data_IF_120962485895
#
_entry.id   IF_120962485895
#
_cell.length_a   1.000
_cell.length_b   1.000
_cell.length_c   1.000
_cell.angle_alpha   90.00
_cell.angle_beta   90.00
_cell.angle_gamma   90.00
#
_symmetry.space_group_name_H-M   'P 1'
#
loop_
_entity.id
_entity.type
_entity.pdbx_description
1 polymer ?
#
# COMPACT_ATOMS: atom_id res chain seq x y z
N UNK A 1 -48.66 -29.27 24.39
CA UNK A 1 -47.48 -29.32 25.79
C UNK A 1 -46.22 -30.18 25.56
N UNK A 2 -45.26 -29.42 25.70
CA UNK A 2 -44.03 -29.14 26.23
C UNK A 2 -43.59 -28.35 25.79
N UNK A 3 -43.02 -27.09 26.43
CA UNK A 3 -42.38 -25.94 26.39
C UNK A 3 -40.50 -26.36 25.81
N UNK A 4 -39.78 -25.61 25.13
CA UNK A 4 -38.54 -26.06 24.79
C UNK A 4 -37.88 -24.84 25.29
N UNK A 5 -37.54 -24.85 26.55
CA UNK A 5 -36.28 -23.57 26.46
C UNK A 5 -34.99 -23.52 25.94
N UNK A 6 -35.03 -22.22 25.39
CA UNK A 6 -33.49 -21.93 24.68
C UNK A 6 -33.22 -21.39 25.73
N UNK A 7 -32.40 -21.63 26.11
CA UNK A 7 -31.03 -21.00 26.47
C UNK A 7 -30.05 -20.27 25.95
N UNK A 8 -29.88 -19.03 25.72
CA UNK A 8 -29.09 -18.32 25.21
C UNK A 8 -27.19 -18.76 25.17
N UNK A 9 -26.58 -18.78 24.80
CA UNK A 9 -25.19 -19.12 25.10
C UNK A 9 -24.33 -17.73 25.92
N UNK A 10 -24.22 -17.59 27.14
CA UNK A 10 -23.21 -16.26 27.43
C UNK A 10 -22.14 -15.86 26.68
N UNK A 11 -22.22 -14.33 26.38
CA UNK A 11 -21.11 -14.23 25.23
C UNK A 11 -19.41 -14.27 26.84
N UNK A 12 -18.35 -14.29 25.69
CA UNK A 12 -17.29 -14.81 26.56
C UNK A 12 -17.28 -13.36 27.68
N UNK A 13 -16.88 -13.31 28.94
CA UNK A 13 -16.26 -12.68 29.62
C UNK A 13 -14.83 -12.29 29.69
N UNK A 14 -14.67 -10.88 29.77
CA UNK A 14 -13.62 -9.90 29.77
C UNK A 14 -12.30 -10.58 30.86
N UNK A 15 -11.46 -11.18 30.72
CA UNK A 15 -9.91 -11.21 31.51
C UNK A 15 -9.39 -12.68 31.22
N UNK A 16 -8.84 -12.90 30.09
CA UNK A 16 -7.67 -13.97 29.98
C UNK A 16 -6.13 -12.84 29.65
N UNK A 17 -5.37 -12.52 30.18
CA UNK A 17 -3.89 -11.99 29.60
C UNK A 17 -3.70 -13.36 29.19
N UNK A 18 -3.45 -13.67 27.99
CA UNK A 18 -2.53 -14.26 27.06
C UNK A 18 -1.18 -13.43 26.91
N UNK A 19 -0.59 -14.44 28.32
CA UNK A 19 0.91 -14.16 28.33
C UNK A 19 1.18 -14.87 27.20
N UNK A 20 2.25 -14.72 26.49
CA UNK A 20 2.57 -15.16 24.84
C UNK A 20 3.87 -15.30 25.82
N UNK A 21 4.04 -17.02 26.19
CA UNK A 21 5.40 -17.27 26.47
C UNK A 21 6.14 -17.34 25.21
N UNK A 22 7.20 -16.02 25.27
CA UNK A 22 8.23 -16.68 24.11
C UNK A 22 9.09 -17.49 24.18
N UNK A 23 8.91 -18.61 23.71
CA UNK A 23 10.18 -19.77 23.56
C UNK A 23 11.01 -18.96 22.97
N UNK A 24 11.99 -19.10 23.68
CA UNK A 24 13.38 -18.55 23.20
C UNK A 24 14.05 -19.49 22.19
N UNK A 25 13.80 -18.92 21.08
CA UNK A 25 14.35 -19.35 20.05
C UNK A 25 16.14 -18.90 19.78
N UNK A 26 16.88 -20.75 20.49
CA UNK A 26 17.96 -20.49 20.30
C UNK A 26 18.79 -20.52 18.81
N UNK A 27 19.23 -19.62 18.86
CA UNK A 27 19.12 -18.79 17.20
C UNK A 27 20.94 -18.72 17.06
N UNK A 28 21.37 -19.66 16.58
CA UNK A 28 22.37 -19.37 15.75
C UNK A 28 22.46 -18.33 15.17
N UNK A 29 23.51 -17.46 15.54
CA UNK A 29 24.06 -16.19 15.29
C UNK A 29 24.18 -16.01 13.55
N UNK A 30 23.13 -15.47 12.87
CA UNK A 30 23.51 -15.08 11.56
C UNK A 30 24.54 -14.33 11.14
N UNK A 31 25.78 -14.75 10.88
CA UNK A 31 26.77 -13.70 10.22
C UNK A 31 26.65 -11.99 9.94
N UNK A 32 26.59 -10.91 10.59
CA UNK A 32 26.05 -10.01 9.74
C UNK A 32 27.61 -9.02 9.72
N UNK A 33 27.85 -9.04 8.03
CA UNK A 33 28.89 -8.64 7.55
C UNK A 33 29.19 -7.06 8.25
N UNK A 34 28.26 -6.05 8.18
CA UNK A 34 27.79 -5.11 8.55
C UNK A 34 28.21 -4.44 10.61
N UNK A 35 27.84 -5.64 11.17
CA UNK A 35 27.55 -5.68 12.80
C UNK A 35 26.78 -4.70 13.19
N UNK A 36 25.76 -4.14 12.71
CA UNK A 36 24.73 -3.31 12.99
C UNK A 36 23.25 -3.66 13.11
N UNK A 37 22.58 -4.89 12.44
CA UNK A 37 21.44 -4.89 12.44
C UNK A 37 20.84 -6.13 13.39
N UNK A 38 21.64 -6.75 14.27
CA UNK A 38 20.92 -7.53 15.32
C UNK A 38 21.18 -7.47 16.51
N UNK A 39 20.84 -7.06 17.68
CA UNK A 39 21.21 -6.70 18.81
C UNK A 39 20.94 -7.67 20.15
N UNK A 40 21.84 -8.71 20.30
CA UNK A 40 20.77 -9.68 21.17
C UNK A 40 20.36 -9.53 22.67
N UNK A 41 19.59 -7.94 22.36
CA UNK A 41 18.80 -7.53 24.01
C UNK A 41 17.92 -6.69 23.31
N UNK A 42 16.65 -6.93 23.77
CA UNK A 42 15.40 -5.97 23.23
C UNK A 42 15.77 -4.52 23.33
N UNK A 43 15.68 -3.44 22.54
CA UNK A 43 15.82 -2.37 23.13
C UNK A 43 15.56 -2.14 24.14
N UNK A 44 16.64 -1.55 25.30
CA UNK A 44 16.25 -0.68 26.69
C UNK A 44 15.25 0.25 26.42
N UNK A 45 15.21 1.37 25.31
CA UNK A 45 14.31 2.38 25.23
C UNK A 45 13.51 2.52 24.24
N UNK A 46 12.28 2.56 24.41
CA UNK A 46 11.66 2.79 23.54
C UNK A 46 11.50 4.30 23.16
N UNK A 47 11.61 4.18 21.43
CA UNK A 47 11.93 5.41 20.78
C UNK A 47 10.72 5.96 20.46
N UNK A 48 9.73 5.69 20.98
CA UNK A 48 8.30 6.38 20.62
C UNK A 48 8.38 7.51 20.89
N UNK A 49 7.70 8.52 20.46
CA UNK A 49 7.37 9.97 21.53
C UNK A 49 6.45 9.53 22.66
N UNK A 50 7.18 10.62 23.47
CA UNK A 50 5.75 10.36 24.83
C UNK A 50 4.47 10.61 24.58
N UNK A 51 4.18 11.57 23.36
CA UNK A 51 3.04 12.02 23.23
C UNK A 51 2.39 11.59 21.65
N UNK A 52 1.99 10.76 21.54
CA UNK A 52 1.04 10.40 20.26
C UNK A 52 -0.11 11.55 20.08
N UNK A 53 -0.29 12.26 18.67
CA UNK A 53 -1.47 12.71 18.01
C UNK A 53 -2.05 11.49 17.24
N UNK A 54 -3.79 11.54 17.36
CA UNK A 54 -4.41 10.92 16.85
C UNK A 54 -4.38 11.64 14.91
N UNK A 55 -3.60 11.46 14.06
CA UNK A 55 -3.59 11.77 12.49
C UNK A 55 -5.63 11.04 11.95
N UNK A 56 -6.39 12.32 11.60
CA UNK A 56 -7.32 12.09 10.73
C UNK A 56 -7.29 11.11 9.71
N UNK A 57 -6.54 11.54 8.62
CA UNK A 57 -6.10 11.13 7.77
C UNK A 57 -4.24 10.77 7.14
N UNK A 58 -3.48 9.77 6.87
CA UNK A 58 -2.19 9.84 6.32
C UNK A 58 -1.96 9.83 4.77
N UNK A 59 -0.76 9.91 4.60
CA UNK A 59 -0.28 9.86 3.32
C UNK A 59 1.12 8.89 3.48
N UNK A 60 0.69 7.45 2.87
CA UNK A 60 1.62 6.77 2.44
C UNK A 60 2.56 6.68 1.08
N UNK A 61 3.94 6.89 1.36
CA UNK A 61 4.68 6.40 -0.26
C UNK A 61 5.72 5.43 0.10
N UNK A 62 5.31 4.31 -0.76
CA UNK A 62 6.08 3.40 -1.01
C UNK A 62 6.77 3.72 -2.14
N UNK A 63 8.32 3.50 -1.80
CA UNK A 63 9.47 3.25 -3.28
C UNK A 63 10.23 2.77 -3.43
N UNK A 64 11.28 3.07 -4.21
CA UNK A 64 12.62 2.58 -4.33
C UNK A 64 12.40 1.25 -5.53
N UNK A 65 13.60 0.88 -5.62
CA UNK A 65 13.67 -0.06 -6.57
C UNK A 65 13.25 -2.07 -6.35
N UNK A 66 13.24 -2.44 -5.02
CA UNK A 66 12.81 -3.63 -4.55
C UNK A 66 11.61 -3.56 -4.51
N UNK A 67 11.07 -5.13 -4.94
CA UNK A 67 9.70 -5.67 -4.52
C UNK A 67 8.78 -4.93 -3.55
N UNK A 68 7.50 -5.10 -3.56
CA UNK A 68 6.84 -5.22 -2.35
C UNK A 68 5.98 -3.54 -2.00
N UNK A 69 6.29 -2.86 -3.33
CA UNK A 69 5.63 -1.72 -2.69
C UNK A 69 3.64 -1.67 -3.07
N UNK A 70 3.67 -1.85 -3.79
CA UNK A 70 2.20 -2.68 -4.28
C UNK A 70 1.44 -3.37 -3.30
N UNK A 71 1.96 -4.30 -3.03
CA UNK A 71 1.72 -5.47 -1.64
C UNK A 71 1.77 -4.84 -0.58
N UNK A 72 2.61 -4.18 -0.20
CA UNK A 72 2.00 -3.18 1.01
C UNK A 72 1.10 -2.54 1.16
N UNK A 73 0.93 -1.70 -0.51
CA UNK A 73 -0.38 -0.68 -0.45
C UNK A 73 -1.73 -1.70 -0.41
N UNK A 74 -1.99 -2.57 -1.02
CA UNK A 74 -2.92 -3.85 -0.76
C UNK A 74 -2.77 -3.97 0.88
N UNK A 75 -2.04 -4.85 1.43
CA UNK A 75 -2.11 -4.75 2.77
C UNK A 75 -3.21 -3.57 3.55
N UNK A 76 -2.77 -2.43 3.15
CA UNK A 76 -3.47 -1.21 4.00
C UNK A 76 -4.92 -1.26 3.31
N UNK A 77 -4.78 -1.34 1.93
CA UNK A 77 -6.40 -1.36 1.96
C UNK A 77 -7.23 -2.71 2.31
N UNK A 78 -6.55 -4.08 2.92
CA UNK A 78 -7.33 -4.99 3.53
C UNK A 78 -7.67 -4.69 4.64
N UNK A 79 -6.52 -3.80 5.43
CA UNK A 79 -6.83 -2.97 7.07
C UNK A 79 -8.22 -2.05 6.61
N UNK A 80 -7.86 -1.57 5.73
CA UNK A 80 -9.15 -0.51 5.33
C UNK A 80 -10.38 -0.89 5.14
N UNK A 81 -10.60 -1.59 4.30
CA UNK A 81 -11.69 -2.69 3.87
C UNK A 81 -12.67 -3.09 5.42
N UNK A 82 -11.57 -4.12 5.99
CA UNK A 82 -11.39 -4.80 7.57
C UNK A 82 -11.89 -3.79 8.43
N UNK A 83 -12.37 -2.59 7.98
CA UNK A 83 -13.00 -1.38 9.16
C UNK A 83 -14.02 -0.55 8.12
N UNK A 84 -14.38 -1.28 6.89
CA UNK A 84 -15.50 -0.82 6.60
C UNK A 84 -15.39 0.80 5.97
N UNK A 85 -14.37 0.96 5.76
CA UNK A 85 -14.07 2.08 4.60
C UNK A 85 -14.16 2.04 3.06
N UNK A 86 -14.70 2.39 2.60
CA UNK A 86 -14.88 3.19 1.13
C UNK A 86 -13.47 3.66 1.07
N UNK A 87 -13.14 2.73 -0.46
CA UNK A 87 -11.36 2.58 -0.43
C UNK A 87 -11.67 2.91 -1.94
N UNK A 88 -11.11 3.22 -2.87
CA UNK A 88 -10.54 2.82 -4.08
C UNK A 88 -9.55 2.98 -4.55
N UNK A 89 -8.79 2.53 -5.47
CA UNK A 89 -7.46 1.92 -5.82
C UNK A 89 -7.21 2.54 -7.59
N UNK A 90 -6.71 2.95 -8.07
CA UNK A 90 -6.19 3.63 -9.32
C UNK A 90 -4.88 3.01 -9.59
N UNK A 91 -4.73 2.28 -11.07
CA UNK A 91 -3.66 2.17 -11.47
C UNK A 91 -3.25 2.56 -12.22
N UNK A 92 -2.00 2.40 -12.66
CA UNK A 92 -1.21 3.66 -13.99
C UNK A 92 -0.89 3.32 -14.56
N UNK A 93 0.05 2.23 -14.43
CA UNK A 93 0.47 1.32 -15.94
C UNK A 93 -0.19 0.12 -15.96
N UNK A 94 -0.75 -0.55 -15.23
CA UNK A 94 -1.43 -1.94 -15.44
C UNK A 94 -2.74 -2.19 -16.13
N UNK A 95 -2.68 -2.27 -17.13
CA UNK A 95 -4.12 -2.41 -17.87
C UNK A 95 -4.88 -3.70 -17.15
N UNK A 96 -6.50 -3.47 -17.43
CA UNK A 96 -7.93 -4.35 -17.19
C UNK A 96 -7.04 -5.63 -17.79
N UNK A 97 -6.53 -6.04 -18.44
CA UNK A 97 -6.63 -7.25 -18.94
C UNK A 97 -5.06 -8.43 -17.97
N UNK A 98 -4.53 -8.06 -17.42
CA UNK A 98 -3.46 -8.33 -16.21
C UNK A 98 -4.50 -9.55 -15.21
N UNK A 99 -5.48 -9.33 -15.17
CA UNK A 99 -6.35 -9.99 -13.99
C UNK A 99 -5.45 -10.30 -12.90
N UNK A 100 -4.73 -9.13 -12.00
CA UNK A 100 -4.03 -9.86 -10.77
C UNK A 100 -5.14 -10.14 -9.72
N UNK A 101 -4.21 -10.64 -8.97
CA UNK A 101 -5.30 -11.58 -7.51
C UNK A 101 -5.27 -10.46 -7.25
N UNK A 102 -4.80 -9.08 -6.64
CA UNK A 102 -5.05 -7.99 -5.98
C UNK A 102 -6.42 -7.62 -6.61
N UNK A 103 -6.61 -7.29 -7.67
CA UNK A 103 -7.45 -6.45 -8.45
C UNK A 103 -8.53 -7.33 -8.14
N UNK A 104 -8.58 -8.98 -8.70
CA UNK A 104 -10.23 -9.73 -8.08
C UNK A 104 -10.48 -9.78 -7.12
N UNK A 105 -9.44 -9.69 -6.13
CA UNK A 105 -9.57 -9.98 -4.79
C UNK A 105 -10.49 -8.58 -4.06
N UNK A 106 -9.54 -7.21 -4.45
CA UNK A 106 -10.47 -5.83 -4.18
C UNK A 106 -11.86 -5.96 -4.54
N UNK A 107 -12.29 -6.25 -5.92
CA UNK A 107 -13.32 -6.09 -6.46
C UNK A 107 -14.37 -7.07 -5.05
N UNK A 108 -13.79 -8.28 -5.29
CA UNK A 108 -14.83 -9.09 -4.43
C UNK A 108 -15.20 -8.56 -3.17
N UNK A 109 -14.38 -7.35 -2.31
CA UNK A 109 -14.44 -6.77 -1.29
C UNK A 109 -15.01 -5.75 -1.50
N UNK A 110 -15.45 -5.12 -2.62
CA UNK A 110 -16.42 -3.79 -2.44
C UNK A 110 -15.24 -2.88 -2.77
N UNK A 111 -14.08 -3.05 -3.59
CA UNK A 111 -12.89 -1.84 -3.54
C UNK A 111 -13.50 -1.08 -4.73
N UNK A 112 -13.84 0.21 -5.36
CA UNK A 112 -13.68 0.48 -6.54
C UNK A 112 -12.37 0.55 -7.24
N UNK A 113 -11.91 -0.35 -8.19
CA UNK A 113 -10.63 -0.46 -8.89
C UNK A 113 -10.92 0.46 -10.28
N UNK A 114 -9.70 1.23 -10.97
CA UNK A 114 -9.30 1.48 -11.85
C UNK A 114 -8.24 1.05 -12.28
N UNK A 115 -8.11 0.24 -13.53
CA UNK A 115 -7.09 -0.72 -13.72
C UNK A 115 -6.62 0.59 -15.23
N UNK A 116 -6.08 1.73 -15.44
CA UNK A 116 -5.97 2.33 -16.34
C UNK A 116 -5.00 2.66 -17.70
N UNK A 117 -4.10 1.34 -17.53
CA UNK A 117 -2.80 1.61 -17.84
C UNK A 117 -3.06 0.62 -19.34
N UNK A 118 -2.26 0.59 -20.27
CA UNK A 118 -2.38 0.28 -21.41
C UNK A 118 -0.71 -1.15 -21.15
N UNK A 119 -0.12 -1.31 -19.96
CA UNK A 119 0.74 -2.12 -19.90
C UNK A 119 2.09 -1.36 -19.86
N UNK A 120 2.84 -2.42 -20.30
CA UNK A 120 4.94 -1.66 -20.02
C UNK A 120 4.95 -1.04 -21.30
N UNK A 121 4.86 0.48 -21.09
CA UNK A 121 5.22 1.24 -22.09
C UNK A 121 6.43 1.26 -22.67
N UNK A 122 7.73 0.65 -22.18
CA UNK A 122 8.42 0.36 -22.57
C UNK A 122 8.30 -0.68 -24.02
N UNK A 123 7.35 -1.35 -24.29
CA UNK A 123 6.31 -2.16 -25.40
C UNK A 123 6.16 -1.01 -26.54
N UNK A 124 5.54 0.10 -25.80
CA UNK A 124 4.67 0.94 -26.80
C UNK A 124 5.28 1.23 -28.06
N UNK A 125 4.13 1.59 -29.37
CA UNK A 125 4.85 2.37 -30.63
C UNK A 125 4.03 4.07 -30.12
N UNK A 126 3.65 4.04 -29.64
CA UNK A 126 2.73 5.47 -28.78
C UNK A 126 2.66 6.57 -27.99
N UNK A 127 3.99 6.80 -27.60
CA UNK A 127 4.26 7.59 -26.49
C UNK A 127 3.25 8.56 -26.02
N UNK A 128 2.94 9.33 -27.10
CA UNK A 128 1.52 10.20 -27.16
C UNK A 128 0.21 9.48 -26.35
N UNK A 129 0.07 8.76 -26.84
CA UNK A 129 -1.57 7.89 -26.52
C UNK A 129 -1.11 7.69 -24.56
N UNK A 130 -0.30 6.98 -24.78
CA UNK A 130 0.60 6.56 -23.23
C UNK A 130 0.38 7.86 -21.73
N UNK A 131 0.85 9.07 -22.61
CA UNK A 131 0.39 10.36 -22.13
C UNK A 131 -1.03 10.74 -21.32
N UNK A 132 -1.64 10.47 -22.47
CA UNK A 132 -3.32 10.64 -22.60
C UNK A 132 -3.83 10.15 -21.70
N UNK A 133 -3.30 8.71 -21.88
CA UNK A 133 -3.65 7.65 -20.67
C UNK A 133 -3.35 8.00 -19.22
N UNK A 134 -2.04 8.35 -18.71
CA UNK A 134 -1.73 8.51 -17.90
C UNK A 134 -2.66 9.66 -17.54
N UNK A 135 -2.67 10.90 -18.11
CA UNK A 135 -3.30 12.06 -17.41
C UNK A 135 -5.09 11.61 -17.20
N UNK A 136 -5.54 10.78 -18.05
CA UNK A 136 -6.54 10.13 -17.79
C UNK A 136 -6.84 9.82 -16.38
N UNK A 137 -5.94 8.75 -15.88
CA UNK A 137 -5.96 7.62 -14.70
C UNK A 137 -5.55 9.30 -13.89
N UNK A 138 -4.72 10.18 -13.70
CA UNK A 138 -4.47 11.03 -12.93
C UNK A 138 -5.97 12.25 -12.71
N UNK A 139 -6.47 12.14 -13.44
CA UNK A 139 -7.98 12.96 -13.68
C UNK A 139 -8.59 12.45 -12.65
N UNK A 140 -9.19 11.44 -12.61
CA UNK A 140 -10.10 10.13 -12.44
C UNK A 140 -9.30 10.10 -11.02
N UNK A 141 -7.88 9.91 -10.59
CA UNK A 141 -7.23 9.70 -9.20
C UNK A 141 -7.87 11.65 -8.35
N UNK A 142 -7.19 12.55 -8.96
CA UNK A 142 -8.34 13.32 -8.11
C UNK A 142 -9.23 14.14 -7.97
N UNK A 143 -9.91 13.49 -8.96
CA UNK A 143 -11.99 13.26 -8.67
C UNK A 143 -11.91 12.41 -7.26
N UNK A 144 -11.64 11.46 -7.37
CA UNK A 144 -11.76 10.52 -6.06
C UNK A 144 -11.49 11.03 -4.78
N UNK A 145 -9.87 11.94 -4.87
CA UNK A 145 -9.50 12.33 -3.80
C UNK A 145 -9.92 13.06 -3.06
N UNK A 146 -10.36 14.85 -3.93
CA UNK A 146 -11.32 15.69 -4.21
C UNK A 146 -13.01 15.51 -3.60
N UNK A 147 -13.28 14.50 -3.81
CA UNK A 147 -15.05 13.63 -3.60
C UNK A 147 -14.97 13.63 -2.03
N UNK A 148 -13.82 13.04 -1.10
CA UNK A 148 -14.39 13.10 0.30
C UNK A 148 -15.00 12.06 0.22
N UNK A 149 -15.27 10.85 0.02
CA UNK A 149 -16.18 9.59 -0.80
C UNK A 149 -15.33 8.41 0.35
N UNK A 150 -14.25 8.80 -0.26
CA UNK A 150 -13.16 7.91 0.07
C UNK A 150 -12.12 7.65 1.46
N UNK A 151 -12.38 7.08 2.18
CA UNK A 151 -11.36 6.58 3.26
C UNK A 151 -10.07 6.21 3.37
N UNK A 152 -9.73 6.10 1.82
CA UNK A 152 -8.64 5.59 1.59
C UNK A 152 -8.49 5.40 -0.21
N UNK A 153 -7.63 6.10 -0.85
CA UNK A 153 -7.40 6.43 -1.86
C UNK A 153 -5.94 5.23 -2.55
N UNK A 154 -5.78 4.89 -3.34
CA UNK A 154 -4.56 3.91 -3.62
C UNK A 154 -3.88 4.69 -5.30
N UNK A 155 -3.21 5.03 -5.37
CA UNK A 155 -2.21 5.31 -6.50
C UNK A 155 -1.44 4.78 -6.71
N UNK A 156 -1.61 3.35 -7.94
CA UNK A 156 -0.66 2.18 -7.93
C UNK A 156 0.00 2.73 -8.98
N UNK A 157 1.46 2.81 -8.57
CA UNK A 157 2.50 3.18 -9.81
C UNK A 157 2.53 4.63 -10.14
N UNK A 158 1.69 5.20 -9.81
CA UNK A 158 1.87 7.13 -10.15
C UNK A 158 3.44 7.71 -10.14
N UNK A 159 4.22 6.91 -9.05
CA UNK A 159 5.41 7.99 -9.37
C UNK A 159 6.46 7.71 -10.62
N UNK A 160 6.01 6.60 -11.48
CA UNK A 160 6.18 6.61 -12.63
C UNK A 160 6.32 7.73 -13.78
N UNK A 161 4.57 7.93 -13.98
CA UNK A 161 4.30 8.76 -15.39
C UNK A 161 4.61 10.37 -14.56
N UNK A 162 4.28 10.52 -13.00
CA UNK A 162 4.79 11.78 -12.57
C UNK A 162 6.44 11.96 -12.83
N UNK A 163 7.50 10.95 -12.40
CA UNK A 163 8.80 10.98 -13.17
C UNK A 163 9.56 11.17 -14.52
N UNK A 164 8.58 11.04 -15.42
CA UNK A 164 8.91 10.97 -16.61
C UNK A 164 8.29 12.36 -16.82
N UNK A 165 7.34 13.36 -16.23
CA UNK A 165 7.19 14.10 -16.76
C UNK A 165 5.97 14.36 -17.37
N UNK A 166 5.13 13.17 -17.42
CA UNK A 166 3.91 12.97 -18.31
C UNK A 166 2.06 13.60 -17.34
N UNK A 167 2.72 13.47 -16.21
CA UNK A 167 1.83 13.62 -15.25
C UNK A 167 2.17 15.58 -14.26
N UNK A 168 2.00 16.61 -14.45
CA UNK A 168 2.37 17.35 -12.66
C UNK A 168 2.79 17.14 -11.59
N UNK A 169 3.55 17.09 -11.16
CA UNK A 169 4.15 16.56 -9.77
C UNK A 169 3.22 17.42 -9.11
N UNK A 170 3.45 19.17 -9.53
CA UNK A 170 2.83 20.13 -8.42
C UNK A 170 1.02 19.76 -8.57
N UNK A 171 0.47 19.51 -9.51
CA UNK A 171 -0.66 19.36 -9.59
C UNK A 171 -1.09 17.49 -8.22
N UNK A 172 -0.05 16.78 -8.83
CA UNK A 172 -0.09 16.02 -8.06
C UNK A 172 -0.11 16.18 -6.07
N UNK A 173 1.05 16.87 -5.85
CA UNK A 173 1.27 17.69 -4.52
C UNK A 173 0.03 18.54 -3.62
N UNK A 174 -0.40 19.40 -4.59
CA UNK A 174 -1.59 20.12 -4.48
C UNK A 174 -2.47 19.26 -4.02
N UNK A 175 -3.35 18.27 -5.06
CA UNK A 175 -4.48 17.05 -4.71
C UNK A 175 -4.02 16.32 -3.46
N UNK A 176 -2.84 15.80 -3.40
CA UNK A 176 -2.48 14.95 -1.91
C UNK A 176 -2.48 16.15 -0.32
N UNK A 177 -2.05 17.45 -0.42
CA UNK A 177 -1.99 18.30 0.19
C UNK A 177 -3.55 18.96 1.16
N UNK A 178 -4.25 18.99 -0.26
CA UNK A 178 -5.69 19.84 -0.42
C UNK A 178 -6.75 18.69 -0.05
N UNK A 179 -6.55 17.53 0.08
CA UNK A 179 -7.13 16.14 0.35
C UNK A 179 -8.33 16.25 1.68
N UNK A 180 -9.49 16.42 1.22
CA UNK A 180 -10.66 15.94 2.47
C UNK A 180 -9.72 15.15 3.69
N UNK A 181 -10.12 16.20 4.60
CA UNK A 181 -9.36 15.51 6.31
C UNK A 181 -9.24 14.23 6.58
N UNK A 182 -10.53 13.31 6.00
CA UNK A 182 -10.46 12.14 6.65
C UNK A 182 -9.98 11.09 5.49
N UNK A 183 -9.67 11.92 4.02
CA UNK A 183 -9.22 10.81 2.95
C UNK A 183 -7.49 10.82 3.57
N UNK A 184 -7.17 9.20 3.55
CA UNK A 184 -5.71 8.78 3.38
C UNK A 184 -5.28 8.19 2.26
N UNK A 185 -3.89 8.98 1.73
CA UNK A 185 -3.38 8.37 0.38
C UNK A 185 -2.22 7.57 0.46
N UNK A 186 -2.20 6.58 -0.58
CA UNK A 186 -0.88 5.58 -0.77
C UNK A 186 -0.56 5.85 -2.03
N UNK A 187 0.94 6.28 -2.22
CA UNK A 187 0.87 6.61 -3.28
C UNK A 187 2.17 5.29 -3.65
N UNK A 188 2.58 4.37 -4.40
CA UNK A 188 3.23 3.65 -5.02
C UNK A 188 4.25 3.69 -6.23
N UNK A 189 5.63 3.51 -6.61
CA UNK A 189 6.38 3.40 -7.61
C UNK A 189 7.91 3.31 -7.17
N UNK A 190 8.49 3.47 -8.36
CA UNK A 190 10.24 3.93 -8.37
C UNK A 190 10.36 5.55 -8.71
N UNK A 191 11.76 5.75 -8.05
CA UNK A 191 11.87 7.52 -8.22
C UNK A 191 10.93 8.21 -7.92
N UNK A 192 10.99 8.21 -6.71
CA UNK A 192 9.65 9.15 -6.40
C UNK A 192 10.37 10.33 -6.35
N UNK A 193 9.56 11.47 -6.84
CA UNK A 193 9.88 13.01 -6.74
C UNK A 193 10.20 13.62 -5.18
N UNK A 194 11.39 14.50 -4.91
CA UNK A 194 11.06 14.76 -3.77
C UNK A 194 9.99 15.49 -2.91
N UNK A 195 9.29 16.37 -3.47
CA UNK A 195 8.55 16.98 -3.81
C UNK A 195 6.97 15.76 -2.94
N UNK A 196 6.82 14.41 -3.76
CA UNK A 196 5.99 13.65 -3.32
C UNK A 196 6.46 12.56 -1.59
N UNK A 197 7.85 12.80 -1.62
CA UNK A 197 8.16 12.50 -0.13
C UNK A 197 8.36 13.68 0.71
N UNK A 198 8.87 14.74 0.23
CA UNK A 198 7.75 15.74 1.52
C UNK A 198 6.55 16.13 2.05
N UNK A 199 5.71 15.85 0.84
CA UNK A 199 4.44 15.74 1.20
C UNK A 199 3.70 14.67 1.90
N UNK A 200 4.43 13.43 2.39
CA UNK A 200 4.33 12.44 2.32
C UNK A 200 4.23 12.48 4.55
N UNK A 201 3.54 11.40 5.27
CA UNK A 201 3.60 11.36 6.45
C UNK A 201 4.57 10.55 6.94
N UNK A 202 4.38 9.09 5.81
CA UNK A 202 5.26 8.23 6.23
C UNK A 202 6.09 7.53 4.68
N UNK A 203 7.23 7.59 4.63
CA UNK A 203 7.70 6.84 3.27
C UNK A 203 8.89 6.01 3.58
N UNK A 204 8.75 4.67 2.91
CA UNK A 204 9.52 3.67 2.77
C UNK A 204 9.98 3.25 1.41
N UNK A 205 11.45 3.32 1.66
CA UNK A 205 12.13 3.10 0.33
C UNK A 205 12.29 1.42 0.10
N UNK A 206 11.88 0.62 -0.44
CA UNK A 206 12.15 -0.79 -0.66
C UNK A 206 13.23 -0.96 -1.67
N UNK A 207 14.08 -1.55 -0.46
CA UNK A 207 15.98 -2.02 -1.31
C UNK A 207 15.30 -3.48 -2.23
N UNK A 208 16.55 -3.27 -3.29
CA UNK A 208 16.33 -4.81 -3.86
C UNK A 208 17.63 -5.45 -3.46
N UNK A 209 17.54 -6.08 -2.35
CA UNK A 209 18.89 -7.06 -2.17
C UNK A 209 19.02 -8.21 -3.15
N UNK A 210 18.50 -8.74 -3.51
CA UNK A 210 18.34 -10.15 -4.53
C UNK A 210 16.79 -9.75 -4.98
N UNK A 211 16.66 -10.67 -6.76
CA UNK A 211 15.69 -10.70 -7.35
C UNK A 211 15.62 -11.98 -8.00
N UNK A 212 14.68 -12.85 -7.77
CA UNK A 212 14.54 -13.93 -8.60
C UNK A 212 14.61 -13.84 -10.03
N UNK A 213 14.33 -12.95 -10.85
CA UNK A 213 14.39 -12.58 -11.93
C UNK A 213 16.34 -12.72 -12.78
N UNK A 214 16.90 -12.24 -11.82
CA UNK A 214 18.47 -11.66 -11.98
C UNK A 214 19.13 -13.58 -11.84
N UNK A 215 18.01 -14.59 -11.68
CA UNK A 215 18.70 -15.56 -11.95
C UNK A 215 17.86 -16.36 -12.82
N UNK A 216 17.08 -15.93 -13.31
CA UNK A 216 16.25 -16.10 -14.92
C UNK A 216 15.29 -16.64 -14.06
N UNK A 217 14.76 -16.86 -13.16
CA UNK A 217 13.20 -17.28 -12.51
C UNK A 217 12.06 -16.18 -13.11
N UNK A 218 11.62 -16.80 -13.53
CA UNK A 218 10.03 -16.20 -14.14
C UNK A 218 9.19 -15.67 -12.86
N UNK A 219 8.46 -14.80 -13.28
CA UNK A 219 7.57 -14.19 -12.32
C UNK A 219 6.26 -15.63 -11.66
N UNK A 220 5.88 -16.05 -10.84
CA UNK A 220 4.96 -17.13 -10.37
C UNK A 220 3.72 -16.25 -9.85
N UNK A 221 2.64 -16.85 -10.65
CA UNK A 221 1.38 -16.49 -10.23
C UNK A 221 1.13 -16.87 -8.23
N UNK A 222 0.42 -15.79 -7.96
CA UNK A 222 0.05 -16.40 -6.51
C UNK A 222 0.96 -15.33 -5.83
N UNK A 223 2.16 -14.98 -6.30
CA UNK A 223 3.42 -14.48 -5.23
C UNK A 223 3.83 -13.44 -6.14
N UNK A 224 3.79 -13.47 -7.32
CA UNK A 224 4.28 -11.99 -8.17
C UNK A 224 2.71 -11.23 -8.76
N UNK A 225 1.87 -11.94 -9.05
CA UNK A 225 0.70 -11.45 -9.43
C UNK A 225 -0.47 -12.54 -9.38
#
# INVERSE_FOLDING_TARGET
MTEQDASQPAGPTENEQDVLETDALDGEMLDDPDGELFHDQPPVDDPRPDKLRVAKSLVVLNTGAGKGKSSAAMGVMLRAVARDWKVAVVQFLKSGDWNTGEEKMGRQLGVEWYAMGEGFTWDSENLDNDKAIANTAWDKAAELIGSGEYRLVILDEVTYPVTWGWIDVDAVVAAVRDRPERTSIVLTGRDADQRLIDVADTVTEMREIKHAYQQGIAAKRGIDW
#
